data_IF_486582933061
#
_entry.id   IF_486582933061
#
_cell.length_a   1.000
_cell.length_b   1.000
_cell.length_c   1.000
_cell.angle_alpha   90.00
_cell.angle_beta   90.00
_cell.angle_gamma   90.00
#
_symmetry.space_group_name_H-M   'P 1'
#
loop_
_entity.id
_entity.type
_entity.pdbx_description
1 polymer ?
#
# COMPACT_ATOMS: atom_id res chain seq x y z
N UNK A 1 48.44 -6.03 9.44
CA UNK A 1 47.48 -4.81 8.95
C UNK A 1 46.23 -5.88 8.80
N UNK A 2 45.17 -4.63 9.45
CA UNK A 2 44.07 -5.06 10.15
C UNK A 2 42.83 -4.33 9.30
N UNK A 3 42.13 -5.66 8.67
CA UNK A 3 41.11 -5.00 7.46
C UNK A 3 40.41 -4.81 7.76
N UNK A 4 39.62 -3.61 7.37
CA UNK A 4 38.60 -2.73 7.64
C UNK A 4 37.65 -3.27 6.69
N UNK A 5 36.65 -3.93 7.52
CA UNK A 5 35.35 -4.55 6.43
C UNK A 5 34.19 -3.22 6.43
N UNK A 6 33.76 -2.38 5.22
CA UNK A 6 33.21 -1.29 5.24
C UNK A 6 31.79 -2.42 5.10
N UNK A 7 31.07 -2.03 5.92
CA UNK A 7 29.29 -2.11 5.70
C UNK A 7 28.51 -1.28 4.77
N UNK A 8 28.47 -1.31 3.71
CA UNK A 8 27.95 -0.31 2.73
C UNK A 8 26.24 -0.71 3.00
N UNK A 9 25.81 0.51 4.11
CA UNK A 9 24.81 0.34 3.72
C UNK A 9 23.54 1.02 2.20
N UNK A 10 22.80 -0.06 1.92
CA UNK A 10 21.90 0.36 0.96
C UNK A 10 20.88 1.42 1.21
N UNK A 11 21.01 2.75 0.92
CA UNK A 11 20.36 3.72 1.45
C UNK A 11 18.89 3.68 0.93
N UNK A 12 17.92 3.17 1.25
CA UNK A 12 16.44 2.38 0.96
C UNK A 12 16.39 3.56 0.07
N UNK A 13 16.39 3.64 -1.17
CA UNK A 13 15.16 4.52 -2.12
C UNK A 13 13.87 4.78 -1.26
N UNK A 14 13.62 6.06 -1.24
CA UNK A 14 12.11 6.25 -0.49
C UNK A 14 11.11 5.39 -1.32
N UNK A 15 10.37 4.77 -0.63
CA UNK A 15 9.32 4.26 -0.99
C UNK A 15 8.61 5.34 -1.83
N UNK A 16 8.26 4.77 -2.99
CA UNK A 16 7.75 5.79 -4.19
C UNK A 16 6.08 6.06 -3.49
N UNK A 17 5.30 5.40 -2.96
CA UNK A 17 4.15 5.54 -2.53
C UNK A 17 3.87 4.55 -0.97
N UNK A 18 2.89 5.00 -0.09
CA UNK A 18 2.43 4.66 0.93
C UNK A 18 1.22 4.47 0.72
N UNK A 19 0.66 2.74 1.54
CA UNK A 19 -0.61 2.68 2.35
C UNK A 19 -0.42 3.00 3.27
N UNK A 20 -2.02 2.96 3.72
CA UNK A 20 -2.21 2.56 5.19
C UNK A 20 -4.09 2.16 5.05
N UNK A 21 -4.01 0.86 6.24
CA UNK A 21 -4.87 0.38 6.70
C UNK A 21 -5.34 0.93 7.61
N UNK A 22 -7.04 1.12 7.98
CA UNK A 22 -7.72 0.95 9.31
C UNK A 22 -8.71 0.42 9.37
N UNK A 23 -8.92 0.97 10.93
CA UNK A 23 -10.23 -0.43 11.54
C UNK A 23 -11.79 -0.14 11.23
N UNK A 24 -11.95 1.31 10.21
CA UNK A 24 -13.14 1.97 10.14
C UNK A 24 -13.05 1.85 8.53
N UNK A 25 -14.23 2.27 8.25
CA UNK A 25 -14.55 2.01 6.78
C UNK A 25 -14.94 3.21 6.47
N UNK A 26 -13.87 4.75 6.53
CA UNK A 26 -13.91 6.02 6.00
C UNK A 26 -12.50 6.19 6.34
N UNK A 27 -11.44 5.50 6.97
CA UNK A 27 -10.06 5.56 6.28
C UNK A 27 -9.83 6.86 7.87
N UNK A 28 -10.57 6.83 8.40
CA UNK A 28 -10.17 7.51 9.89
C UNK A 28 -9.42 7.05 10.89
N UNK A 29 -9.66 5.96 11.42
CA UNK A 29 -8.99 5.41 12.35
C UNK A 29 -7.97 4.19 12.01
N UNK A 30 -6.75 4.96 11.92
CA UNK A 30 -5.29 4.04 11.38
C UNK A 30 -5.13 2.77 12.53
N UNK A 31 -4.56 1.81 11.20
CA UNK A 31 -4.35 0.93 11.83
C UNK A 31 -2.74 0.46 11.50
N UNK A 32 -2.44 0.51 10.32
CA UNK A 32 -1.38 0.08 10.07
C UNK A 32 -0.84 0.15 8.85
N UNK A 33 0.70 0.09 8.37
CA UNK A 33 0.94 0.18 6.90
C UNK A 33 1.83 -0.56 6.48
N UNK A 34 1.44 -1.26 5.50
CA UNK A 34 2.76 -2.27 4.60
C UNK A 34 3.62 -1.50 4.63
N UNK A 35 5.26 -1.90 4.81
CA UNK A 35 6.33 -1.69 4.36
C UNK A 35 6.35 -2.05 2.63
N UNK A 36 7.34 -1.20 2.24
CA UNK A 36 7.76 -1.92 0.57
C UNK A 36 6.47 -2.12 -0.23
N UNK A 37 5.75 -1.07 0.21
CA UNK A 37 4.47 -0.72 -1.18
C UNK A 37 5.25 -0.83 -2.64
N UNK A 38 4.75 -1.90 -3.80
CA UNK A 38 4.82 -1.82 -4.93
C UNK A 38 4.47 -1.14 -5.47
N UNK A 39 4.91 -0.62 -6.33
CA UNK A 39 4.32 0.51 -7.76
C UNK A 39 4.74 0.66 -9.01
N UNK A 40 4.32 -0.91 -9.20
CA UNK A 40 4.57 -1.26 -10.52
C UNK A 40 3.39 -2.41 -11.31
N UNK A 41 2.35 -2.01 -10.26
CA UNK A 41 1.37 -2.87 -10.64
C UNK A 41 1.47 -4.05 -9.92
N UNK A 42 2.44 -5.05 -9.90
CA UNK A 42 2.73 -6.36 -8.83
C UNK A 42 1.59 -6.67 -7.67
N UNK A 43 1.20 -7.47 -7.71
CA UNK A 43 0.32 -8.28 -6.36
C UNK A 43 1.26 -8.24 -5.27
N UNK A 44 0.81 -7.84 -4.29
CA UNK A 44 1.38 -7.49 -3.05
C UNK A 44 0.40 -8.51 -1.70
N UNK A 45 0.81 -9.29 -0.99
CA UNK A 45 0.01 -9.99 -0.32
C UNK A 45 0.25 -9.33 1.45
N UNK A 46 -0.93 -8.54 1.97
CA UNK A 46 -0.84 -7.81 2.71
C UNK A 46 -2.35 -8.01 3.53
N UNK A 47 -2.35 -9.03 4.57
CA UNK A 47 -3.20 -8.85 5.40
C UNK A 47 -3.38 -8.88 7.17
N UNK A 48 -3.94 -7.91 7.77
CA UNK A 48 -4.28 -7.52 9.41
C UNK A 48 -5.50 -8.16 9.43
N UNK A 49 -5.47 -8.25 10.81
CA UNK A 49 -7.01 -8.64 11.45
C UNK A 49 -7.91 -7.01 11.94
N UNK A 50 -9.11 -7.41 11.59
CA UNK A 50 -9.06 -6.20 11.67
C UNK A 50 -9.37 -5.22 11.47
N UNK A 51 -9.20 -5.30 9.70
CA UNK A 51 -8.79 -4.08 8.56
C UNK A 51 -10.29 -3.68 8.19
N UNK A 52 -10.84 -2.68 7.47
CA UNK A 52 -11.98 -2.30 7.19
C UNK A 52 -11.85 -1.42 5.70
N UNK A 53 -10.99 -0.30 6.09
CA UNK A 53 -10.64 0.28 4.73
C UNK A 53 -8.91 0.34 4.63
N UNK A 54 -8.40 0.69 3.14
CA UNK A 54 -7.29 1.18 2.69
C UNK A 54 -7.09 2.19 2.01
N UNK A 55 -6.15 2.75 2.30
CA UNK A 55 -6.10 4.44 1.13
C UNK A 55 -4.45 4.76 1.15
N UNK A 56 -4.22 5.26 -0.28
CA UNK A 56 -3.28 5.81 -0.73
C UNK A 56 -2.99 6.88 0.42
N UNK A 57 -2.02 6.74 1.48
CA UNK A 57 -1.07 8.16 2.26
C UNK A 57 -0.30 8.75 1.62
N UNK A 58 0.43 8.52 0.88
CA UNK A 58 1.69 8.98 -0.05
C UNK A 58 1.92 8.92 -1.35
N UNK A 59 2.21 9.55 -1.94
CA UNK A 59 2.35 9.28 -3.40
C UNK A 59 3.66 9.86 -3.92
N UNK A 60 4.61 9.57 -4.79
CA UNK A 60 5.68 10.65 -4.64
C UNK A 60 5.75 10.89 -6.17
N UNK A 61 5.01 10.00 -6.99
CA UNK A 61 4.21 10.13 -8.58
C UNK A 61 3.41 11.08 -8.88
N UNK A 62 3.49 11.92 -10.28
CA UNK A 62 2.40 12.69 -10.47
C UNK A 62 1.08 11.81 -10.33
N UNK A 63 0.84 10.55 -10.53
CA UNK A 63 -0.55 9.51 -10.37
C UNK A 63 -0.26 8.49 -9.57
N UNK A 64 -0.73 8.00 -8.22
CA UNK A 64 -1.05 6.69 -7.93
C UNK A 64 -2.54 6.29 -8.01
N UNK A 65 -2.56 5.37 -8.38
CA UNK A 65 -4.30 4.18 -8.57
C UNK A 65 -3.18 2.74 -7.73
N UNK A 66 -4.30 2.28 -6.80
CA UNK A 66 -4.28 0.93 -5.63
C UNK A 66 -5.41 0.46 -6.50
N UNK A 67 -5.86 -1.01 -6.77
CA UNK A 67 -6.81 -1.76 -6.28
C UNK A 67 -6.39 -2.75 -5.49
N UNK A 68 -7.29 -2.44 -4.10
CA UNK A 68 -7.40 -3.36 -2.94
C UNK A 68 -7.95 -4.84 -3.13
N UNK A 69 -8.08 -5.74 -2.70
CA UNK A 69 -8.28 -7.15 -2.71
C UNK A 69 -9.25 -7.83 -1.41
N UNK A 70 -10.17 -8.16 -1.73
CA UNK A 70 -11.15 -8.75 -0.59
C UNK A 70 -9.90 -10.50 0.01
N UNK A 71 -9.66 -10.80 -1.06
CA UNK A 71 -8.93 -12.43 -0.75
C UNK A 71 -7.71 -12.23 -1.53
N UNK A 72 -6.67 -13.05 -0.90
CA UNK A 72 -5.19 -13.07 -1.51
C UNK A 72 -4.83 -13.40 -2.94
N UNK A 73 -3.76 -13.07 -3.38
CA UNK A 73 -3.66 -13.17 -4.78
C UNK A 73 -4.33 -12.03 -5.73
N UNK A 74 -4.29 -10.89 -5.39
CA UNK A 74 -5.40 -10.10 -5.74
C UNK A 74 -6.72 -10.96 -6.99
N UNK A 75 -7.53 -11.27 -5.66
CA UNK A 75 -8.95 -12.17 -5.93
C UNK A 75 -9.71 -11.33 -4.80
N UNK A 76 -11.18 -11.95 -5.47
CA UNK A 76 -12.14 -11.60 -4.88
C UNK A 76 -12.72 -9.86 -4.71
N UNK A 77 -13.45 -9.37 -4.11
CA UNK A 77 -14.27 -7.99 -4.31
C UNK A 77 -12.87 -6.89 -4.31
N UNK A 78 -12.98 -6.04 -5.15
CA UNK A 78 -12.06 -4.56 -5.35
C UNK A 78 -12.52 -3.57 -4.72
N UNK A 79 -11.58 -3.10 -4.39
CA UNK A 79 -11.48 -1.04 -3.44
C UNK A 79 -10.73 -0.11 -4.38
N UNK A 80 -11.12 0.58 -4.83
CA UNK A 80 -10.29 1.44 -5.59
C UNK A 80 -9.89 2.48 -5.21
N UNK A 81 -8.10 3.01 -4.90
CA UNK A 81 -8.25 4.69 -4.20
C UNK A 81 -7.16 5.03 -5.52
N UNK A 82 -7.18 6.74 -5.73
CA UNK A 82 -6.25 7.10 -6.47
C UNK A 82 -6.20 8.85 -5.26
N UNK A 83 -5.32 9.55 -5.96
CA UNK A 83 -4.65 10.65 -5.56
C UNK A 83 -5.42 11.47 -6.43
N UNK A 84 -6.17 11.25 -7.70
CA UNK A 84 -6.56 11.92 -8.76
C UNK A 84 -8.20 11.59 -8.19
N UNK A 85 -9.07 11.04 -7.41
CA UNK A 85 -9.73 10.63 -7.02
C UNK A 85 -9.72 10.63 -5.45
N UNK A 86 -11.12 9.94 -5.11
CA UNK A 86 -10.99 9.28 -3.41
C UNK A 86 -9.67 8.71 -3.46
N UNK A 87 -9.32 8.62 -2.36
CA UNK A 87 -7.90 7.97 -1.86
C UNK A 87 -8.09 6.95 -1.21
N UNK A 88 -9.19 6.36 -0.75
CA UNK A 88 -10.36 6.05 0.31
C UNK A 88 -10.51 4.80 -0.27
N UNK A 89 -11.08 3.56 0.09
CA UNK A 89 -11.34 2.50 -0.67
C UNK A 89 -11.73 1.34 1.06
N UNK A 90 -13.63 1.48 0.72
CA UNK A 90 -13.96 0.82 1.82
C UNK A 90 -14.64 -0.51 2.01
N UNK A 91 -14.08 -1.62 2.63
CA UNK A 91 -14.95 -2.76 2.15
C UNK A 91 -15.56 -3.79 3.71
N UNK A 92 -16.49 -2.71 4.00
CA UNK A 92 -17.67 -2.26 5.44
C UNK A 92 -17.38 -3.49 6.57
N UNK A 93 -16.30 -4.46 6.90
CA UNK A 93 -15.98 -5.28 7.58
C UNK A 93 -15.26 -6.63 7.64
N UNK A 94 -15.10 -6.13 5.83
CA UNK A 94 -14.48 -7.60 5.39
C UNK A 94 -12.98 -6.95 4.97
N UNK A 95 -12.41 -5.77 5.42
CA UNK A 95 -11.05 -5.49 5.17
C UNK A 95 -10.19 -6.09 3.49
N UNK A 96 -9.06 -5.97 3.16
CA UNK A 96 -8.30 -6.07 2.01
C UNK A 96 -7.37 -7.00 2.63
N UNK A 97 -6.92 -8.43 1.17
CA UNK A 97 -5.61 -9.10 2.11
C UNK A 97 -5.03 -9.25 0.87
N UNK A 98 -4.76 -8.22 0.14
CA UNK A 98 -4.30 -7.55 -0.84
C UNK A 98 -4.21 -6.21 -1.87
N UNK A 99 -3.42 -6.35 -2.45
CA UNK A 99 -3.08 -4.81 -3.32
C UNK A 99 -2.21 -4.75 -4.61
N UNK A 100 -2.71 -4.22 -5.33
CA UNK A 100 -1.81 -3.74 -6.35
C UNK A 100 -1.60 -2.15 -7.04
N UNK A 101 -0.74 -1.76 -6.79
CA UNK A 101 -0.65 -0.18 -7.29
C UNK A 101 0.39 0.36 -7.99
N UNK A 102 -0.31 1.31 -8.89
CA UNK A 102 0.98 1.78 -9.91
C UNK A 102 0.89 3.34 -9.43
N UNK A 103 2.27 3.62 -9.61
CA UNK A 103 2.87 4.84 -9.60
C UNK A 103 3.00 5.45 -11.28
N UNK A 104 2.61 6.26 -11.85
CA UNK A 104 2.69 6.46 -13.18
C UNK A 104 3.64 8.12 -13.37
N UNK A 105 4.63 8.39 -13.72
CA UNK A 105 5.46 9.40 -14.12
C UNK A 105 4.78 9.88 -15.60
N UNK A 106 4.64 11.21 -15.74
CA UNK A 106 3.97 12.12 -16.50
C UNK A 106 4.71 11.89 -18.01
#
# INVERSE_FOLDING_TARGET
MKAVTILTLLANTGLGMQVNYYTDGGCSKFAVSPPNVPTDGSCYNYSWSSMNSANIANCNFPSCTCVFYSGANCKGVTGFASTQASNCASNWGQGFRSFACLGRNA
#
